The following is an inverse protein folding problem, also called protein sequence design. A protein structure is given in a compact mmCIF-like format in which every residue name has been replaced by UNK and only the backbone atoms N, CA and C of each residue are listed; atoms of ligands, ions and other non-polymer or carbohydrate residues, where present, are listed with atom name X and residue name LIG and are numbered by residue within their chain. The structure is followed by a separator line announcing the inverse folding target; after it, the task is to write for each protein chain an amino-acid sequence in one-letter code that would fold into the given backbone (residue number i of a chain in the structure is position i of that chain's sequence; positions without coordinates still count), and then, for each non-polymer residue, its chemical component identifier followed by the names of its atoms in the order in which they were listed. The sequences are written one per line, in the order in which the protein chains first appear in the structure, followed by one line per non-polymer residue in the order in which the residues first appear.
data_IF_304213031057
#
_entry.id   IF_304213031057
#
_cell.length_a   1.000
_cell.length_b   1.000
_cell.length_c   1.000
_cell.angle_alpha   90.00
_cell.angle_beta   90.00
_cell.angle_gamma   90.00
#
_symmetry.space_group_name_H-M   'P 1'
#
loop_
_entity.id
_entity.type
_entity.pdbx_description
1 polymer ?
#
# COMPACT_ATOMS: atom_id res chain seq x y z
N UNK A 1 8.24 -14.31 20.45
CA UNK A 1 8.02 -14.77 19.25
C UNK A 1 6.84 -16.05 18.96
N UNK A 2 5.86 -15.58 18.86
CA UNK A 2 4.11 -16.35 18.33
C UNK A 2 4.55 -15.71 16.88
N UNK A 3 4.26 -16.76 16.31
CA UNK A 3 3.72 -16.89 14.67
C UNK A 3 2.39 -17.89 14.48
N UNK A 4 1.76 -17.59 13.60
CA UNK A 4 0.24 -18.27 13.42
C UNK A 4 0.17 -18.36 12.09
N UNK A 5 0.11 -19.81 11.55
CA UNK A 5 0.30 -19.94 10.28
C UNK A 5 -1.27 -20.17 9.73
N UNK A 6 -1.77 -20.06 8.40
CA UNK A 6 -2.79 -19.88 7.81
C UNK A 6 -3.12 -21.12 6.92
N UNK A 7 -4.05 -21.64 6.52
CA UNK A 7 -4.24 -23.11 6.12
C UNK A 7 -4.86 -22.17 4.27
N UNK A 8 -5.32 -21.49 4.86
CA UNK A 8 -6.07 -20.71 3.10
C UNK A 8 -5.14 -19.71 3.13
N UNK A 9 -4.83 -18.98 1.46
CA UNK A 9 -4.02 -18.14 1.34
C UNK A 9 -4.83 -16.83 1.18
N UNK A 10 -6.29 -16.79 1.26
CA UNK A 10 -6.91 -15.43 1.43
C UNK A 10 -7.34 -15.32 2.55
N UNK A 11 -6.68 -16.24 4.00
CA UNK A 11 -7.30 -15.88 5.22
C UNK A 11 -5.94 -14.55 5.51
N UNK A 12 -4.97 -15.22 5.24
CA UNK A 12 -3.80 -14.54 5.43
C UNK A 12 -3.87 -13.03 4.63
N UNK A 13 -4.23 -13.08 3.32
CA UNK A 13 -4.62 -11.57 3.15
C UNK A 13 -5.10 -10.80 3.56
N UNK A 14 -6.42 -11.31 4.30
CA UNK A 14 -7.43 -10.97 4.95
C UNK A 14 -6.68 -10.01 5.80
N UNK A 15 -6.24 -10.92 6.94
CA UNK A 15 -5.44 -10.55 8.13
C UNK A 15 -4.69 -9.56 7.82
N UNK A 16 -3.62 -9.40 7.09
CA UNK A 16 -2.61 -8.67 6.51
C UNK A 16 -3.42 -7.28 6.11
N UNK A 17 -4.50 -6.79 5.14
CA UNK A 17 -5.11 -6.22 4.94
C UNK A 17 -6.38 -4.91 6.04
N UNK A 18 -6.60 -6.28 6.66
CA UNK A 18 -7.33 -5.09 8.14
C UNK A 18 -6.58 -4.83 9.36
N UNK A 19 -5.68 -5.41 9.71
CA UNK A 19 -4.91 -5.45 10.78
C UNK A 19 -3.42 -4.23 11.21
N UNK A 20 -3.56 -3.92 9.89
CA UNK A 20 -1.53 -3.18 10.27
C UNK A 20 -2.94 -1.77 10.59
N UNK A 21 -1.58 -0.63 11.13
CA UNK A 21 -2.24 1.36 11.31
C UNK A 21 -1.35 1.81 10.21
N UNK A 22 -0.32 0.47 9.56
CA UNK A 22 0.46 1.52 8.38
C UNK A 22 1.36 -0.03 7.91
N UNK A 23 1.28 0.62 6.39
CA UNK A 23 2.01 -0.45 5.10
C UNK A 23 3.03 0.11 4.57
N UNK A 24 3.94 -1.16 4.80
CA UNK A 24 5.69 -1.24 4.10
C UNK A 24 5.75 -2.07 3.43
N UNK A 25 5.86 -1.56 1.93
CA UNK A 25 6.34 -2.56 1.10
C UNK A 25 7.72 -2.10 0.44
N UNK A 26 8.67 -3.42 0.69
CA UNK A 26 10.15 -3.55 0.09
C UNK A 26 10.18 -3.96 -1.11
N UNK A 27 11.14 -4.07 -2.25
CA UNK A 27 11.08 -3.91 -3.46
C UNK A 27 10.81 -5.73 -3.71
N UNK A 28 10.22 -6.29 -4.38
CA UNK A 28 9.29 -7.76 -4.07
C UNK A 28 9.07 -8.14 -5.25
N UNK A 29 8.98 -9.32 -5.53
CA UNK A 29 8.36 -10.01 -6.57
C UNK A 29 6.69 -9.98 -6.67
N UNK A 30 5.80 -11.12 -7.85
CA UNK A 30 4.31 -11.12 -7.87
C UNK A 30 3.81 -10.83 -6.65
N UNK A 31 4.07 -11.88 -5.45
CA UNK A 31 3.11 -11.96 -3.93
C UNK A 31 3.41 -10.33 -3.78
N UNK A 32 4.42 -9.71 -3.43
CA UNK A 32 4.66 -8.21 -3.05
C UNK A 32 3.43 -7.48 -3.78
N UNK A 33 3.77 -7.55 -5.14
CA UNK A 33 3.08 -6.61 -6.27
C UNK A 33 1.05 -7.25 -6.22
N UNK A 34 0.78 -8.11 -6.12
CA UNK A 34 -0.15 -8.57 -5.37
C UNK A 34 -0.63 -7.83 -4.21
N UNK A 35 -0.09 -8.15 -3.42
CA UNK A 35 -0.12 -7.27 -2.04
C UNK A 35 -0.98 -6.11 -1.74
N UNK A 36 -0.01 -5.35 -2.51
CA UNK A 36 0.04 -4.15 -2.80
C UNK A 36 -1.19 -3.53 -3.32
N UNK A 37 -1.23 -3.89 -4.58
CA UNK A 37 -2.25 -3.74 -5.60
C UNK A 37 -4.09 -3.52 -4.66
N UNK A 38 -4.18 -5.09 -4.28
CA UNK A 38 -4.93 -5.44 -2.88
C UNK A 38 -5.34 -4.71 -2.67
N UNK A 39 -3.93 -4.27 -1.68
CA UNK A 39 -4.10 -2.70 -0.46
C UNK A 39 -4.71 -1.44 -1.27
N UNK A 40 -4.27 -1.22 -2.42
CA UNK A 40 -4.60 -0.02 -3.28
C UNK A 40 -6.02 0.26 -3.92
N UNK A 41 -6.53 -0.88 -4.06
CA UNK A 41 -8.09 -1.31 -4.41
C UNK A 41 -8.57 -1.39 -3.41
N UNK A 42 -8.62 -1.78 -2.30
CA UNK A 42 -9.41 -1.36 -0.99
C UNK A 42 -9.31 -0.10 -0.52
N UNK A 43 -8.31 0.79 -0.40
CA UNK A 43 -8.33 1.87 -0.18
C UNK A 43 -8.98 2.98 -0.61
N UNK A 44 -8.80 2.82 -2.32
CA UNK A 44 -9.68 3.68 -3.21
C UNK A 44 -11.19 2.78 -3.41
N UNK A 45 -11.65 2.12 -3.10
CA UNK A 45 -13.23 1.11 -2.85
C UNK A 45 -13.56 1.76 -1.52
N UNK A 46 -12.73 2.78 -0.57
CA UNK A 46 -13.27 2.96 0.47
C UNK A 46 -13.07 1.72 1.56
N UNK A 47 -13.20 0.57 1.23
CA UNK A 47 -13.05 -0.82 2.61
C UNK A 47 -11.99 -0.02 3.60
N UNK A 48 -10.69 -0.08 3.23
CA UNK A 48 -9.84 0.50 3.93
C UNK A 48 -9.93 2.29 4.19
N UNK A 49 -9.67 2.97 5.40
CA UNK A 49 -9.37 4.61 5.46
C UNK A 49 -8.30 4.66 4.57
N UNK A 50 -8.06 5.59 3.33
CA UNK A 50 -7.30 6.46 2.88
C UNK A 50 -6.45 7.12 4.11
N UNK A 51 -6.62 7.38 5.43
CA UNK A 51 -6.01 7.88 6.20
C UNK A 51 -4.49 7.07 6.45
N UNK A 52 -4.77 5.71 6.19
CA UNK A 52 -3.71 4.78 6.43
C UNK A 52 -2.91 5.00 5.54
N UNK A 53 -1.45 5.08 6.27
CA UNK A 53 -0.27 5.25 5.10
C UNK A 53 0.34 4.16 4.45
N UNK A 54 0.52 3.89 3.20
CA UNK A 54 0.79 2.81 2.31
C UNK A 54 2.40 3.79 1.55
N UNK A 55 3.47 3.04 2.17
CA UNK A 55 4.79 3.57 2.26
C UNK A 55 5.73 2.41 1.64
N UNK A 56 5.91 2.47 -0.01
CA UNK A 56 6.97 1.89 -0.78
C UNK A 56 8.47 2.81 -0.38
N UNK A 57 9.42 1.38 0.18
CA UNK A 57 10.71 1.40 0.16
C UNK A 57 11.56 0.95 -1.14
N UNK A 58 12.38 2.06 -1.53
CA UNK A 58 13.30 1.64 -2.87
C UNK A 58 12.62 2.27 -3.83
N UNK A 59 13.13 3.47 -4.29
CA UNK A 59 12.93 4.39 -5.67
C UNK A 59 12.91 3.73 -6.86
N UNK A 60 14.11 3.23 -7.07
CA UNK A 60 15.02 2.89 -7.84
C UNK A 60 13.96 1.64 -8.58
N UNK A 61 13.14 0.86 -7.76
CA UNK A 61 12.16 -0.41 -7.75
C UNK A 61 11.00 0.54 -8.36
N UNK A 62 10.03 1.48 -7.69
CA UNK A 62 8.72 1.77 -7.39
C UNK A 62 8.62 2.42 -8.33
N UNK A 63 9.76 3.62 -8.65
CA UNK A 63 9.32 4.56 -9.70
C UNK A 63 9.20 3.99 -10.85
N UNK A 64 9.31 3.28 -12.27
CA UNK A 64 9.28 2.55 -12.81
C UNK A 64 7.62 2.44 -13.02
N UNK A 65 7.13 1.48 -12.06
CA UNK A 65 5.92 0.71 -11.89
C UNK A 65 4.84 2.27 -11.17
N UNK A 66 5.01 3.12 -11.07
CA UNK A 66 4.50 4.37 -10.69
C UNK A 66 4.28 5.24 -12.03
N UNK A 67 5.64 5.29 -12.82
CA UNK A 67 5.47 6.27 -14.02
C UNK A 67 4.45 5.22 -15.09
N UNK A 68 4.59 3.87 -15.03
CA UNK A 68 3.56 3.53 -15.56
C UNK A 68 2.42 3.27 -15.50
N UNK A 69 1.76 3.37 -14.34
CA UNK A 69 0.51 3.31 -14.32
C UNK A 69 0.46 5.00 -14.35
N UNK A 70 0.76 6.13 -14.17
CA UNK A 70 0.51 7.53 -14.28
C UNK A 70 0.27 7.66 -16.09
N UNK A 71 1.12 6.86 -16.65
CA UNK A 71 1.52 7.20 -18.45
C UNK A 71 0.35 6.24 -18.97
N UNK A 72 0.10 5.08 -18.90
CA UNK A 72 -0.64 3.69 -19.55
C UNK A 72 -1.94 4.12 -18.49
N UNK A 73 -2.19 3.97 -16.95
CA UNK A 73 -3.07 3.86 -16.99
C UNK A 73 -4.01 5.68 -16.31
N UNK A 74 -3.57 6.06 -15.96
CA UNK A 74 -3.96 7.50 -15.32
C UNK A 74 -4.33 8.42 -17.18
N UNK A 75 -3.28 8.40 -17.62
CA UNK A 75 -3.30 9.96 -18.74
C UNK A 75 -3.60 8.81 -20.16
N UNK A 76 -3.54 7.96 -20.18
CA UNK A 76 -4.17 7.41 -21.90
C UNK A 76 -5.53 6.47 -21.88
N UNK A 77 -5.38 5.33 -20.38
CA UNK A 77 -6.56 4.43 -20.56
C UNK A 77 -7.71 5.19 -19.94
N UNK A 78 -7.57 6.08 -19.02
CA UNK A 78 -8.00 6.75 -17.82
C UNK A 78 -9.03 5.27 -17.33
N UNK A 79 -8.19 4.48 -16.41
CA UNK A 79 -8.80 3.50 -15.95
C UNK A 79 -8.20 3.87 -14.28
N UNK A 80 -7.81 5.00 -13.87
CA UNK A 80 -7.36 5.20 -12.38
C UNK A 80 -7.96 7.39 -12.61
N UNK A 81 -8.32 7.37 -11.25
CA UNK A 81 -7.97 8.49 -11.24
C UNK A 81 -6.66 9.13 -10.79
N UNK A 82 -6.31 10.32 -10.89
CA UNK A 82 -5.43 11.24 -10.16
C UNK A 82 -5.19 10.72 -8.79
N UNK A 83 -6.07 11.13 -8.00
CA UNK A 83 -6.05 10.72 -6.44
C UNK A 83 -5.76 9.59 -6.62
N UNK A 84 -5.51 7.99 -7.24
CA UNK A 84 -5.67 7.10 -6.88
C UNK A 84 -3.36 6.78 -7.08
N UNK A 85 -3.35 7.56 -7.26
CA UNK A 85 -1.40 8.15 -7.34
C UNK A 85 -0.90 8.44 -6.18
N UNK A 86 -1.97 8.65 -5.75
CA UNK A 86 -1.46 9.84 -4.34
C UNK A 86 -1.56 8.57 -3.14
N UNK A 87 -2.01 7.66 -2.98
CA UNK A 87 -2.53 6.71 -2.34
C UNK A 87 -1.57 5.91 -1.39
N UNK A 88 -0.24 5.98 -2.07
CA UNK A 88 0.82 5.75 -1.14
C UNK A 88 2.12 6.81 -1.27
N UNK A 89 3.34 6.42 -1.03
CA UNK A 89 4.43 7.52 -0.83
C UNK A 89 5.81 6.44 -1.08
N UNK A 90 6.49 7.54 -2.28
CA UNK A 90 7.48 5.96 -2.48
C UNK A 90 8.96 6.95 -1.56
N UNK A 91 10.08 6.24 -0.97
CA UNK A 91 11.19 6.94 0.03
C UNK A 91 12.05 5.81 -0.61
N UNK A 92 13.48 6.12 -0.02
CA UNK A 92 14.64 5.53 -0.43
C UNK A 92 14.40 4.92 0.67
N UNK A 93 14.29 5.10 2.04
CA UNK A 93 15.48 4.17 2.80
C UNK A 93 14.08 4.00 3.95
N UNK A 94 14.85 3.44 5.10
CA UNK A 94 13.85 2.81 6.21
C UNK A 94 13.92 3.68 7.15
N UNK A 95 14.28 4.77 7.22
CA UNK A 95 14.60 6.19 8.06
C UNK A 95 13.31 6.66 7.69
N UNK A 96 13.13 7.10 6.59
CA UNK A 96 11.70 8.01 5.76
C UNK A 96 10.89 7.17 5.94
N UNK A 97 10.57 6.27 6.08
CA UNK A 97 9.16 5.27 6.37
C UNK A 97 8.92 5.39 7.54
N UNK A 98 10.27 5.40 8.66
CA UNK A 98 9.65 5.06 9.56
C UNK A 98 8.83 6.72 10.72
N UNK A 99 9.49 7.93 9.52
CA UNK A 99 8.96 9.04 10.56
C UNK A 99 7.62 9.21 9.76
N UNK A 100 7.19 8.52 8.59
CA UNK A 100 5.78 8.79 8.09
C UNK A 100 4.93 7.60 8.76
N UNK A 101 4.95 6.39 9.73
CA UNK A 101 4.66 5.57 9.87
C UNK A 101 4.62 5.72 11.62
N UNK A 102 5.45 6.64 12.26
CA UNK A 102 5.75 7.25 13.39
C UNK A 102 4.60 8.35 13.70
N UNK A 103 4.33 8.83 12.28
CA UNK A 103 2.95 10.68 12.26
C UNK A 103 1.64 9.52 11.93
N UNK A 104 1.57 8.44 11.86
CA UNK A 104 0.10 7.92 11.25
C UNK A 104 -0.64 8.03 12.25
N UNK A 105 -2.16 8.04 11.81
CA UNK A 105 -3.37 8.33 12.89
C UNK A 105 -3.44 7.13 13.52
N UNK A 106 -4.10 7.40 14.65
CA UNK A 106 -4.55 6.30 15.49
C UNK A 106 -5.71 5.23 14.72
N UNK A 107 -5.66 4.11 15.23
CA UNK A 107 -6.58 3.44 14.54
C UNK A 107 -8.02 3.83 14.38
N UNK A 108 -8.34 4.61 15.82
CA UNK A 108 -9.81 5.35 16.05
C UNK A 108 -10.39 6.15 14.89
N UNK A 109 -9.25 7.04 14.51
CA UNK A 109 -9.63 7.99 13.29
C UNK A 109 -9.47 7.37 12.11
N UNK A 110 -9.71 5.94 11.46
CA UNK A 110 -9.37 5.26 10.51
C UNK A 110 -11.41 5.05 10.33
N UNK A 111 -12.21 5.61 10.77
CA UNK A 111 -13.42 5.05 10.84
C UNK A 111 -14.53 6.45 10.16
N UNK A 112 -15.00 6.63 9.45
CA UNK A 112 -15.66 7.38 9.24
C UNK A 112 -16.65 7.93 9.90
#
# INVERSE_FOLDING_TARGET
NQSSAFHYFFVRKVMLSFAAQAYVFFPGGLGTLDEVFELLTLIQTKKISDKIPVVLVGKEFWEPIHNWMHEEMYQKLQSIDEEDLKLYTIVDNAEEAFEIVKNAPSREDFFY
#
